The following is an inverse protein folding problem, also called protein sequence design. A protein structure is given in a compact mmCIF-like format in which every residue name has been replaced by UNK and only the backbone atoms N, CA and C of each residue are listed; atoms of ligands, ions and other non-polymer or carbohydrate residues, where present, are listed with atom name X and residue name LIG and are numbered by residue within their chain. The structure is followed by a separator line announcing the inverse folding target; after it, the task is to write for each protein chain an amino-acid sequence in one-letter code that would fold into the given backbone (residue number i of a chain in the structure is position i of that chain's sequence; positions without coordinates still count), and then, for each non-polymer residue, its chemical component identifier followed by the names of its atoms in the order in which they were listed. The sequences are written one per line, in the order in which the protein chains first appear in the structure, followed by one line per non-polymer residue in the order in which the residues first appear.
data_IF_090784008024
#
_entry.id   IF_090784008024
#
_cell.length_a   1.000
_cell.length_b   1.000
_cell.length_c   1.000
_cell.angle_alpha   90.00
_cell.angle_beta   90.00
_cell.angle_gamma   90.00
#
_symmetry.space_group_name_H-M   'P 1'
#
loop_
_entity.id
_entity.type
_entity.pdbx_description
1 polymer ?
#
# COMPACT_ATOMS: atom_id res chain seq x y z
N UNK A 1 32.91 -6.11 5.48
CA UNK A 1 32.23 -4.84 6.86
C UNK A 1 31.58 -3.42 5.79
N UNK A 2 30.44 -3.58 5.85
CA UNK A 2 29.83 -2.32 5.27
C UNK A 2 30.30 -1.10 5.54
N UNK A 3 30.63 -0.07 4.70
CA UNK A 3 31.47 1.40 5.25
C UNK A 3 30.24 2.42 4.96
N UNK A 4 29.20 1.95 5.32
CA UNK A 4 28.07 3.08 5.03
C UNK A 4 28.01 3.73 3.96
N UNK A 5 28.16 3.09 2.76
CA UNK A 5 27.92 4.08 1.30
C UNK A 5 26.79 4.59 1.43
N UNK A 6 25.70 3.99 2.04
CA UNK A 6 24.12 4.57 1.67
C UNK A 6 24.03 5.81 1.95
N UNK A 7 23.82 6.64 0.68
CA UNK A 7 23.44 7.97 1.43
C UNK A 7 22.38 8.28 2.47
N UNK A 8 22.98 9.24 3.84
CA UNK A 8 22.17 9.49 4.59
C UNK A 8 21.23 10.34 3.91
N UNK A 9 19.31 10.03 4.09
CA UNK A 9 18.66 10.18 3.98
C UNK A 9 18.29 11.63 5.54
N UNK A 10 18.14 12.91 4.56
CA UNK A 10 17.52 14.29 5.01
C UNK A 10 16.34 13.90 5.88
N UNK A 11 16.84 14.44 7.30
CA UNK A 11 15.11 14.37 7.91
C UNK A 11 14.29 14.89 7.38
N UNK A 12 14.01 15.77 6.97
CA UNK A 12 13.04 16.86 6.42
C UNK A 12 12.28 15.47 4.87
N UNK A 13 13.19 14.66 4.72
CA UNK A 13 13.05 13.66 2.93
C UNK A 13 12.25 12.76 4.00
N UNK A 14 12.61 12.15 5.32
CA UNK A 14 12.64 10.67 5.51
C UNK A 14 10.86 10.51 5.50
N UNK A 15 10.40 9.13 5.40
CA UNK A 15 8.99 8.88 5.39
C UNK A 15 8.99 8.10 6.73
N UNK A 16 7.84 8.21 7.36
CA UNK A 16 7.68 7.88 8.68
C UNK A 16 5.64 7.03 8.06
N UNK A 17 6.51 6.03 9.47
CA UNK A 17 4.86 5.64 9.24
C UNK A 17 4.19 6.37 10.48
N UNK A 18 2.43 6.76 9.98
CA UNK A 18 1.88 7.51 10.73
C UNK A 18 0.37 6.78 10.60
N UNK A 19 0.26 5.99 11.53
CA UNK A 19 -1.38 5.01 12.14
C UNK A 19 -2.46 6.15 11.41
N UNK A 20 -2.21 7.29 11.49
CA UNK A 20 -3.46 8.21 11.32
C UNK A 20 -3.70 8.31 10.03
N UNK A 21 -2.91 8.66 9.19
CA UNK A 21 -2.70 8.41 8.12
C UNK A 21 -2.70 7.70 7.18
N UNK A 22 -2.15 6.08 7.65
CA UNK A 22 -2.53 4.71 6.91
C UNK A 22 -3.52 4.43 7.15
N UNK A 23 -4.55 4.75 8.49
CA UNK A 23 -5.66 4.32 9.12
C UNK A 23 -6.38 4.84 8.37
N UNK A 24 -6.88 6.04 7.34
CA UNK A 24 -7.32 6.77 6.29
C UNK A 24 -7.60 6.33 5.99
N UNK A 25 -6.22 6.05 4.82
CA UNK A 25 -5.98 5.24 3.80
C UNK A 25 -7.05 3.70 3.69
N UNK A 26 -6.92 3.17 4.62
CA UNK A 26 -7.68 1.99 5.02
C UNK A 26 -9.18 2.30 4.82
N UNK A 27 -9.40 3.92 5.30
CA UNK A 27 -10.98 4.07 5.33
C UNK A 27 -11.34 4.03 4.09
N UNK A 28 -10.46 4.80 3.33
CA UNK A 28 -10.70 5.29 1.73
C UNK A 28 -10.74 4.08 1.17
N UNK A 29 -10.14 3.22 0.60
CA UNK A 29 -10.08 2.11 0.49
C UNK A 29 -11.37 1.13 0.35
N UNK A 30 -11.86 1.11 1.91
CA UNK A 30 -13.14 0.22 2.03
C UNK A 30 -14.16 1.04 1.74
N UNK A 31 -14.38 2.38 1.34
CA UNK A 31 -15.12 3.25 1.37
C UNK A 31 -15.14 2.99 -0.55
N UNK A 32 -14.38 3.15 -1.28
CA UNK A 32 -14.12 3.17 -2.36
C UNK A 32 -14.99 1.93 -2.84
N UNK A 33 -14.32 0.60 -2.32
CA UNK A 33 -15.43 -0.81 -2.44
C UNK A 33 -16.95 -1.02 -2.00
N UNK A 34 -17.58 0.24 -1.07
CA UNK A 34 -18.51 0.19 -0.77
C UNK A 34 -18.99 -0.44 0.12
N UNK A 35 -17.95 -0.93 1.20
CA UNK A 35 -18.21 -1.67 2.29
C UNK A 35 -18.17 -1.24 3.38
N UNK A 36 -19.14 -1.68 4.65
CA UNK A 36 -19.16 -1.07 5.84
C UNK A 36 -18.10 -1.79 6.29
N UNK A 37 -18.33 -0.88 8.15
CA UNK A 37 -17.02 -1.58 8.75
C UNK A 37 -17.00 -2.91 8.89
N UNK A 38 -18.20 -3.39 9.61
CA UNK A 38 -19.20 -4.92 9.93
C UNK A 38 -18.58 -5.71 8.72
N UNK A 39 -19.34 -5.18 7.15
CA UNK A 39 -19.01 -6.02 6.13
C UNK A 39 -17.26 -6.42 5.80
N UNK A 40 -16.52 -5.44 5.68
CA UNK A 40 -15.06 -5.39 5.57
C UNK A 40 -14.71 -6.49 6.85
N UNK A 41 -15.04 -6.16 7.90
CA UNK A 41 -14.28 -6.95 9.14
C UNK A 41 -14.67 -8.69 9.34
N UNK A 42 -16.27 -8.84 8.47
CA UNK A 42 -16.49 -10.07 8.07
C UNK A 42 -15.95 -10.79 6.93
N UNK A 43 -15.26 -10.15 6.08
CA UNK A 43 -14.97 -10.77 4.95
C UNK A 43 -13.26 -10.83 4.86
N UNK A 44 -12.84 -10.40 5.89
CA UNK A 44 -11.24 -10.63 6.42
C UNK A 44 -11.34 -10.98 7.73
N UNK A 45 -11.94 -11.41 8.35
CA UNK A 45 -11.88 -12.22 10.30
C UNK A 45 -11.48 -11.32 10.88
N UNK A 46 -11.57 -9.69 10.74
CA UNK A 46 -11.22 -8.69 11.76
C UNK A 46 -12.35 -8.39 12.88
N UNK A 47 -12.15 -8.33 13.65
CA UNK A 47 -13.12 -7.87 15.11
C UNK A 47 -13.49 -6.08 14.09
N UNK A 48 -14.98 -6.01 13.78
CA UNK A 48 -15.27 -4.68 13.57
C UNK A 48 -14.66 -3.30 14.28
N UNK A 49 -14.96 -3.41 15.69
CA UNK A 49 -14.41 -2.49 16.30
C UNK A 49 -12.49 -2.25 16.63
N UNK A 50 -11.89 -3.09 16.27
CA UNK A 50 -10.51 -3.19 15.67
C UNK A 50 -10.34 -2.00 14.66
N UNK A 51 -10.89 -2.98 12.82
CA UNK A 51 -11.38 -2.15 12.33
C UNK A 51 -11.55 -0.45 12.66
N UNK A 52 -12.49 0.06 13.23
CA UNK A 52 -12.65 1.41 13.66
C UNK A 52 -11.84 1.93 14.39
N UNK A 53 -10.99 1.40 15.19
CA UNK A 53 -9.96 1.95 15.67
C UNK A 53 -8.38 1.87 14.93
N UNK A 54 -8.31 1.39 14.34
CA UNK A 54 -7.55 1.57 13.35
C UNK A 54 -7.77 2.90 12.11
N UNK A 55 -8.85 3.07 11.37
CA UNK A 55 -9.33 3.83 10.27
C UNK A 55 -9.09 5.49 10.91
N UNK A 56 -9.27 5.43 12.62
CA UNK A 56 -9.00 6.45 13.12
C UNK A 56 -8.26 7.02 13.91
N UNK A 57 -6.84 5.97 13.52
CA UNK A 57 -5.92 6.43 13.40
C UNK A 57 -5.57 5.98 15.30
N UNK A 58 -6.19 5.51 16.04
CA UNK A 58 -6.37 4.89 17.44
C UNK A 58 -5.31 3.97 18.06
N UNK A 59 -5.35 2.89 16.86
CA UNK A 59 -4.23 2.02 17.09
C UNK A 59 -3.69 2.04 15.44
N UNK A 60 -2.68 1.03 15.73
CA UNK A 60 -1.69 1.12 14.78
C UNK A 60 -2.36 -0.21 14.40
N UNK A 61 -2.74 -0.96 12.54
CA UNK A 61 -2.48 -2.13 12.20
C UNK A 61 -1.54 -2.80 12.51
N UNK A 62 -1.87 -4.33 12.83
CA UNK A 62 -0.53 -5.07 12.72
C UNK A 62 0.16 -5.71 11.83
N UNK A 63 1.34 -6.70 11.48
CA UNK A 63 1.70 -6.87 9.98
C UNK A 63 0.88 -8.05 9.29
N UNK A 64 0.30 -8.51 9.99
CA UNK A 64 -1.10 -9.24 9.98
C UNK A 64 -2.48 -8.66 9.63
N UNK A 65 -2.66 -7.45 10.26
CA UNK A 65 -3.36 -6.62 9.36
C UNK A 65 -3.57 -5.55 8.13
N UNK A 66 -2.22 -5.92 7.74
CA UNK A 66 -1.71 -5.24 6.93
C UNK A 66 -1.88 -5.91 5.45
N UNK A 67 -1.13 -6.99 5.95
CA UNK A 67 -1.68 -8.07 4.83
C UNK A 67 -2.78 -8.45 4.80
N UNK A 68 -3.73 -8.58 5.28
CA UNK A 68 -4.83 -8.66 4.85
C UNK A 68 -6.15 -7.96 4.34
N UNK A 69 -5.41 -6.58 4.70
CA UNK A 69 -5.71 -5.47 4.36
C UNK A 69 -5.20 -5.33 2.55
N UNK A 70 -3.71 -5.83 2.29
CA UNK A 70 -3.33 -5.39 1.14
C UNK A 70 -4.15 -6.61 0.20
N UNK A 71 -4.55 -7.49 0.62
CA UNK A 71 -4.73 -8.54 -0.35
C UNK A 71 -6.17 -8.55 -0.40
N UNK A 72 -6.75 -8.03 0.19
CA UNK A 72 -8.14 -7.80 0.23
C UNK A 72 -8.33 -6.50 -0.77
N UNK A 73 -7.94 -5.22 -0.42
CA UNK A 73 -7.72 -4.60 -1.42
C UNK A 73 -7.17 -4.50 -2.89
N UNK A 74 -6.34 -5.42 -2.61
CA UNK A 74 -5.27 -5.33 -4.20
C UNK A 74 -4.62 -4.53 -4.36
N UNK A 75 -4.19 -3.96 -3.59
CA UNK A 75 -2.85 -3.21 -3.00
C UNK A 75 -1.69 -3.24 -2.74
N UNK A 76 -0.71 -2.82 -2.67
CA UNK A 76 0.41 -3.01 -1.98
C UNK A 76 1.00 -2.75 -0.11
N UNK A 77 1.75 -3.35 -0.13
CA UNK A 77 1.49 -2.79 1.31
C UNK A 77 2.63 -1.21 1.45
N UNK A 78 3.24 -0.97 0.46
CA UNK A 78 3.89 0.02 0.67
C UNK A 78 2.91 1.51 0.39
N UNK A 79 1.99 0.72 -0.56
CA UNK A 79 1.12 1.86 -0.76
C UNK A 79 0.29 1.98 0.53
N UNK A 80 -0.10 0.95 1.61
CA UNK A 80 -0.94 1.08 2.30
C UNK A 80 -0.29 1.80 3.62
N UNK A 81 0.87 1.82 3.87
CA UNK A 81 1.79 1.99 4.69
C UNK A 81 2.43 3.55 4.59
N UNK A 82 2.99 3.78 3.03
CA UNK A 82 3.53 5.22 3.14
C UNK A 82 2.91 5.98 2.18
N UNK A 83 1.73 5.00 1.66
CA UNK A 83 0.62 5.81 0.49
C UNK A 83 1.29 5.61 -0.83
N UNK A 84 2.92 5.21 -1.61
CA UNK A 84 3.13 5.65 -2.46
C UNK A 84 2.74 4.18 -4.09
N UNK A 85 2.20 4.86 -4.50
CA UNK A 85 1.16 3.66 -5.00
C UNK A 85 2.63 3.04 -6.26
N UNK A 86 2.55 2.00 -6.90
CA UNK A 86 3.62 2.05 -7.78
C UNK A 86 3.40 2.44 -8.97
N UNK A 87 4.39 2.72 -9.75
CA UNK A 87 4.25 4.13 -11.22
C UNK A 87 3.96 3.52 -11.96
N UNK A 88 2.68 2.91 -12.18
CA UNK A 88 1.74 1.75 -13.36
C UNK A 88 2.55 2.22 -14.98
N UNK A 89 2.59 3.77 -14.95
CA UNK A 89 2.92 3.84 -16.39
C UNK A 89 3.98 3.92 -16.42
N UNK A 90 4.92 3.74 -15.82
CA UNK A 90 6.40 3.43 -15.98
C UNK A 90 6.90 2.47 -16.32
N UNK A 91 5.59 1.62 -15.23
CA UNK A 91 5.81 -0.01 -15.97
C UNK A 91 4.96 -0.44 -17.14
N UNK A 92 3.86 0.28 -17.43
CA UNK A 92 3.24 0.21 -18.80
C UNK A 92 4.25 0.72 -20.00
N UNK A 93 4.97 1.61 -19.76
CA UNK A 93 5.83 1.98 -20.95
C UNK A 93 7.32 0.72 -21.06
N UNK A 94 7.70 0.55 -19.65
CA UNK A 94 8.98 -0.34 -20.12
C UNK A 94 8.40 -1.63 -20.67
N UNK A 95 7.18 -1.95 -19.96
CA UNK A 95 6.45 -3.47 -20.92
C UNK A 95 6.20 -3.43 -22.55
N UNK A 96 5.86 -1.98 -22.66
CA UNK A 96 5.25 -1.18 -23.89
C UNK A 96 6.78 -1.50 -25.17
N UNK A 97 7.47 -1.15 -24.35
CA UNK A 97 9.12 -0.66 -25.28
C UNK A 97 9.45 -2.58 -25.70
N UNK A 98 9.21 -2.99 -24.53
CA UNK A 98 9.89 -4.45 -24.55
C UNK A 98 9.36 -4.80 -25.83
N UNK A 99 7.81 -4.83 -26.08
CA UNK A 99 6.99 -5.45 -27.07
C UNK A 99 7.63 -4.64 -28.36
N UNK A 100 7.91 -3.95 -28.53
CA UNK A 100 8.21 -3.00 -29.59
C UNK A 100 9.45 -3.49 -29.99
N UNK A 101 10.28 -3.79 -29.32
CA UNK A 101 11.47 -4.27 -29.18
C UNK A 101 11.86 -5.56 -29.86
N UNK A 102 10.73 -6.66 -29.32
CA UNK A 102 10.64 -8.19 -30.13
C UNK A 102 9.44 -8.04 -31.32
N UNK A 103 8.81 -6.94 -31.35
CA UNK A 103 8.39 -6.85 -32.97
C UNK A 103 9.37 -6.19 -33.76
N UNK A 104 10.18 -5.71 -33.06
CA UNK A 104 11.67 -5.29 -34.29
C UNK A 104 12.42 -6.24 -34.96
N UNK A 105 12.59 -6.97 -33.67
CA UNK A 105 13.50 -8.22 -33.86
C UNK A 105 13.29 -9.05 -34.64
N UNK A 106 11.58 -9.20 -34.93
CA UNK A 106 10.97 -10.59 -35.82
C UNK A 106 10.56 -10.12 -37.50
N UNK A 107 10.84 -8.76 -37.70
CA UNK A 107 10.84 -8.11 -38.67
C UNK A 107 12.20 -8.28 -39.76
#
# INVERSE_FOLDING_TARGET
RWSGSVPAVRKEKRMYYDQHVCGARIQELRKSKGYTQEALAEAIDIDAKRISKIERGVISASYNDMILFSEFFGVTLDYLIIGKRQDVDALKKRVQDAITQLQEALM
#
